data_IF_978075660963
#
_entry.id   IF_978075660963
#
_cell.length_a   1.000
_cell.length_b   1.000
_cell.length_c   1.000
_cell.angle_alpha   90.00
_cell.angle_beta   90.00
_cell.angle_gamma   90.00
#
_symmetry.space_group_name_H-M   'P 1'
#
loop_
_entity.id
_entity.type
_entity.pdbx_description
1 polymer ?
#
# COMPACT_ATOMS: atom_id res chain seq x y z
N UNK A 1 6.45 13.47 32.23
CA UNK A 1 6.40 14.23 31.26
C UNK A 1 8.16 14.75 31.60
N UNK A 2 8.47 14.50 30.06
CA UNK A 2 10.01 15.42 30.13
C UNK A 2 9.90 16.85 30.06
N UNK A 3 10.80 17.57 30.85
CA UNK A 3 11.03 18.83 31.31
C UNK A 3 12.38 19.02 30.00
N UNK A 4 11.20 20.01 29.22
CA UNK A 4 11.94 20.96 28.35
C UNK A 4 12.84 21.54 28.85
N UNK A 5 14.58 21.18 28.38
CA UNK A 5 15.70 21.78 28.80
C UNK A 5 15.95 22.73 27.97
N UNK A 6 15.65 23.09 26.50
CA UNK A 6 15.85 23.60 25.33
C UNK A 6 16.58 25.21 25.81
N UNK A 7 15.43 25.60 26.84
CA UNK A 7 15.82 27.21 27.22
C UNK A 7 17.27 27.12 28.10
N UNK A 8 17.04 26.34 28.81
CA UNK A 8 18.89 26.45 29.74
C UNK A 8 19.99 26.02 28.53
N UNK A 9 20.23 25.18 27.81
CA UNK A 9 20.75 25.21 26.84
C UNK A 9 21.15 26.49 25.78
N UNK A 10 20.10 27.07 25.63
CA UNK A 10 20.28 28.35 24.85
C UNK A 10 20.70 29.60 25.87
N UNK A 11 19.89 29.38 27.05
CA UNK A 11 20.80 30.84 28.22
C UNK A 11 22.08 30.18 28.09
N UNK A 12 22.71 29.24 28.06
CA UNK A 12 24.50 29.19 28.45
C UNK A 12 25.00 29.44 27.67
N UNK A 13 24.12 29.00 26.39
CA UNK A 13 25.56 29.21 24.80
C UNK A 13 25.59 30.83 25.04
N UNK A 14 24.39 31.69 25.15
CA UNK A 14 24.52 33.06 25.52
C UNK A 14 25.54 33.61 26.66
N UNK A 15 25.69 33.04 27.74
CA UNK A 15 26.91 33.17 28.52
C UNK A 15 27.71 33.08 28.26
N UNK A 16 28.29 32.55 27.27
CA UNK A 16 29.21 31.74 26.59
C UNK A 16 30.31 32.81 25.66
N UNK A 17 29.38 33.68 25.20
CA UNK A 17 29.80 34.31 24.03
C UNK A 17 30.56 35.78 25.08
N UNK A 18 31.84 35.52 24.56
CA UNK A 18 32.56 37.11 25.24
C UNK A 18 32.11 37.84 24.37
N UNK A 19 31.93 39.06 24.62
CA UNK A 19 32.20 39.98 23.50
C UNK A 19 33.43 40.51 23.06
N UNK A 20 33.54 39.99 22.18
CA UNK A 20 34.99 39.95 21.13
C UNK A 20 34.72 38.84 20.09
N UNK A 21 34.70 39.84 18.71
CA UNK A 21 34.89 38.68 17.57
C UNK A 21 35.50 37.98 17.15
N UNK A 22 35.22 36.84 17.93
CA UNK A 22 36.01 35.58 17.51
C UNK A 22 34.68 34.74 16.92
N UNK A 23 34.76 34.80 15.42
CA UNK A 23 34.12 33.88 14.52
C UNK A 23 34.72 32.33 15.16
N UNK A 24 33.82 31.61 15.66
CA UNK A 24 34.20 30.86 15.78
C UNK A 24 33.80 30.03 14.70
N UNK A 25 35.06 30.03 13.38
CA UNK A 25 34.54 29.31 12.06
C UNK A 25 34.47 27.61 12.55
N UNK A 26 33.10 27.23 12.90
CA UNK A 26 32.99 26.04 12.79
C UNK A 26 33.25 25.26 11.66
N UNK A 27 34.71 24.64 11.30
CA UNK A 27 35.02 23.75 10.19
C UNK A 27 34.02 22.26 10.77
N UNK A 28 32.57 22.78 10.77
CA UNK A 28 31.57 22.18 10.48
C UNK A 28 32.05 22.02 9.04
N UNK A 29 32.71 21.01 8.57
CA UNK A 29 32.23 20.45 7.46
C UNK A 29 30.84 19.34 7.72
N UNK A 30 29.85 20.53 7.41
CA UNK A 30 28.58 20.12 6.84
C UNK A 30 28.96 19.78 5.63
N UNK A 31 29.91 18.59 5.29
CA UNK A 31 29.52 18.26 3.80
C UNK A 31 28.48 17.16 3.84
N UNK A 32 27.51 17.00 5.03
CA UNK A 32 26.53 16.78 4.97
C UNK A 32 25.52 18.05 4.10
N UNK A 33 26.14 18.31 2.66
CA UNK A 33 25.81 18.86 1.78
C UNK A 33 24.56 17.60 1.65
N UNK A 34 23.37 17.67 2.12
CA UNK A 34 22.22 17.14 2.09
C UNK A 34 21.78 17.36 0.00
N UNK A 35 22.89 16.89 -0.39
CA UNK A 35 22.61 17.19 -1.84
C UNK A 35 21.31 16.12 -2.02
N UNK A 36 19.95 17.09 -1.89
CA UNK A 36 18.43 16.48 -2.39
C UNK A 36 18.96 16.50 -3.67
N UNK A 37 18.87 14.89 -3.37
CA UNK A 37 18.43 14.06 -4.82
C UNK A 37 16.99 14.12 -4.83
N UNK A 38 16.36 15.22 -5.10
CA UNK A 38 14.81 15.97 -5.51
C UNK A 38 14.28 14.91 -6.39
N UNK A 39 15.01 14.41 -7.00
CA UNK A 39 14.27 13.32 -7.87
C UNK A 39 14.17 12.36 -7.28
N UNK A 40 15.11 11.68 -6.33
CA UNK A 40 14.36 10.38 -5.43
C UNK A 40 13.45 10.52 -4.09
N UNK A 41 13.28 12.02 -3.75
CA UNK A 41 12.15 12.07 -2.87
C UNK A 41 10.93 12.60 -2.99
N UNK A 42 10.83 12.85 -4.71
CA UNK A 42 9.83 13.41 -5.75
C UNK A 42 9.28 11.96 -6.08
N UNK A 43 10.36 10.96 -6.13
CA UNK A 43 9.91 9.58 -6.78
C UNK A 43 9.00 8.88 -5.65
N UNK A 44 9.38 8.75 -4.33
CA UNK A 44 9.08 8.11 -3.17
C UNK A 44 7.33 9.14 -3.01
N UNK A 45 7.48 10.17 -2.84
CA UNK A 45 6.18 10.73 -3.06
C UNK A 45 4.95 10.28 -3.70
N UNK A 46 5.24 9.92 -4.79
CA UNK A 46 4.39 9.68 -6.01
C UNK A 46 4.01 8.50 -5.73
N UNK A 47 5.36 7.44 -5.72
CA UNK A 47 4.68 6.12 -4.92
C UNK A 47 3.82 6.10 -3.50
N UNK A 48 4.34 6.86 -2.45
CA UNK A 48 3.19 7.38 -1.80
C UNK A 48 2.08 7.21 -1.70
N UNK A 49 1.86 8.61 -3.23
CA UNK A 49 0.51 8.77 -3.56
C UNK A 49 -0.04 8.05 -4.08
N UNK A 50 0.51 6.84 -4.77
CA UNK A 50 -0.29 5.80 -5.42
C UNK A 50 -0.19 4.57 -4.39
N UNK A 51 -0.37 4.83 -3.33
CA UNK A 51 -0.24 3.99 -2.35
C UNK A 51 -1.35 4.06 -1.71
N UNK A 52 -1.26 5.27 -1.45
CA UNK A 52 -2.59 6.10 -0.83
C UNK A 52 -3.70 5.60 -1.75
N UNK A 53 -3.89 5.86 -2.88
CA UNK A 53 -5.13 5.48 -3.90
C UNK A 53 -5.23 3.55 -3.64
N UNK A 54 -4.26 3.02 -3.80
CA UNK A 54 -4.26 1.62 -3.33
C UNK A 54 -5.09 1.44 -2.44
N UNK A 55 -4.59 2.17 -1.10
CA UNK A 55 -5.27 1.66 0.56
C UNK A 55 -6.84 1.95 0.70
N UNK A 56 -6.90 3.44 0.21
CA UNK A 56 -8.36 3.62 -0.20
C UNK A 56 -9.16 3.10 -1.38
N UNK A 57 -8.64 2.22 -2.37
CA UNK A 57 -9.42 1.20 -2.97
C UNK A 57 -9.79 -0.24 -2.49
N UNK A 58 -8.70 -0.55 -1.47
CA UNK A 58 -8.63 -2.21 -0.54
C UNK A 58 -9.77 -1.87 0.73
N UNK A 59 -9.78 -0.24 1.24
CA UNK A 59 -10.91 0.10 1.68
C UNK A 59 -12.60 0.36 1.03
N UNK A 60 -12.49 0.59 -0.21
CA UNK A 60 -13.69 0.85 -0.64
C UNK A 60 -14.02 -0.87 -1.24
N UNK A 61 -13.49 -1.55 -1.52
CA UNK A 61 -13.69 -2.81 -2.17
C UNK A 61 -14.02 -3.60 -0.72
N UNK A 62 -13.76 -3.88 0.00
CA UNK A 62 -14.29 -3.98 1.40
C UNK A 62 -15.64 -4.09 1.88
N UNK A 63 -15.75 -2.79 1.67
CA UNK A 63 -17.42 -2.22 2.01
C UNK A 63 -18.20 -2.82 0.82
N UNK A 64 -17.59 -2.87 -0.57
CA UNK A 64 -18.42 -3.23 -1.78
C UNK A 64 -19.11 -4.70 -1.38
N UNK A 65 -17.71 -5.16 -0.97
CA UNK A 65 -18.03 -7.18 -0.84
C UNK A 65 -19.60 -6.87 0.43
N UNK A 66 -18.85 -6.22 1.40
CA UNK A 66 -19.80 -6.69 2.45
C UNK A 66 -21.51 -5.94 1.87
N UNK A 67 -21.47 -4.89 1.04
CA UNK A 67 -22.61 -4.40 0.61
C UNK A 67 -23.72 -5.64 -0.07
N UNK A 68 -22.72 -6.04 -0.73
CA UNK A 68 -22.85 -7.31 -2.20
C UNK A 68 -23.65 -8.25 -1.24
N UNK A 69 -22.70 -8.83 -0.36
CA UNK A 69 -23.55 -10.10 0.70
C UNK A 69 -24.36 -9.63 1.82
N UNK A 70 -24.84 -8.24 1.95
CA UNK A 70 -25.94 -7.56 3.03
C UNK A 70 -26.86 -8.12 2.02
N UNK A 71 -27.21 -7.46 0.94
CA UNK A 71 -28.04 -7.13 -0.36
C UNK A 71 -28.46 -9.03 -0.42
N UNK A 72 -30.05 -9.25 -0.69
CA UNK A 72 -30.97 -10.75 -0.99
C UNK A 72 -31.04 -10.49 -2.79
N UNK A 73 -30.52 -9.73 -3.44
CA UNK A 73 -30.36 -9.73 -4.86
C UNK A 73 -29.14 -8.84 -5.17
N UNK A 74 -28.48 -9.24 -5.83
CA UNK A 74 -27.28 -8.61 -6.66
C UNK A 74 -27.72 -7.58 -7.76
N UNK A 75 -27.63 -6.57 -7.38
CA UNK A 75 -27.15 -5.17 -7.93
C UNK A 75 -26.21 -5.39 -9.10
N UNK A 76 -26.13 -5.44 -10.63
CA UNK A 76 -25.55 -5.52 -11.90
C UNK A 76 -24.69 -4.43 -11.68
N UNK A 77 -25.36 -3.23 -10.82
CA UNK A 77 -24.10 -2.23 -11.06
C UNK A 77 -23.05 -1.81 -9.87
N UNK A 78 -24.05 -2.72 -8.93
CA UNK A 78 -22.71 -2.72 -7.63
C UNK A 78 -21.55 -3.53 -8.16
N UNK A 79 -22.07 -5.02 -9.05
CA UNK A 79 -21.18 -5.70 -9.39
C UNK A 79 -20.19 -5.54 -10.16
N UNK A 80 -20.15 -4.21 -11.17
CA UNK A 80 -19.66 -3.88 -12.01
C UNK A 80 -18.88 -3.00 -11.46
N UNK A 81 -19.14 -1.57 -10.44
CA UNK A 81 -18.08 -1.47 -9.33
C UNK A 81 -17.19 -2.06 -9.12
N UNK A 82 -17.24 -3.23 -8.23
CA UNK A 82 -16.91 -4.08 -7.50
C UNK A 82 -15.67 -4.50 -8.50
N UNK A 83 -16.13 -5.09 -9.89
CA UNK A 83 -14.55 -5.91 -10.95
C UNK A 83 -14.21 -4.48 -11.05
N UNK A 84 -15.27 -3.19 -11.36
CA UNK A 84 -13.94 -1.72 -11.68
C UNK A 84 -12.75 -1.75 -10.59
N UNK A 85 -13.33 -1.50 -9.37
CA UNK A 85 -12.24 -1.40 -8.29
C UNK A 85 -11.29 -2.67 -8.12
N UNK A 86 -11.55 -3.72 -8.60
CA UNK A 86 -10.77 -4.98 -8.41
C UNK A 86 -9.55 -4.95 -9.43
N UNK A 87 -10.42 -4.55 -10.72
CA UNK A 87 -9.09 -4.07 -11.79
C UNK A 87 -8.25 -2.71 -11.57
N UNK A 88 -8.71 -2.00 -11.21
CA UNK A 88 -7.84 -0.52 -10.47
C UNK A 88 -6.81 -1.34 -9.42
N UNK A 89 -7.21 -2.01 -8.38
CA UNK A 89 -6.23 -2.44 -7.78
C UNK A 89 -4.93 -3.30 -8.25
N UNK A 90 -5.34 -3.72 -9.01
CA UNK A 90 -4.41 -4.91 -9.71
C UNK A 90 -3.58 -4.01 -10.82
N UNK A 91 -4.02 -2.90 -11.23
CA UNK A 91 -3.40 -2.16 -12.22
C UNK A 91 -2.52 -1.47 -10.92
N UNK A 92 -2.58 -0.84 -10.47
CA UNK A 92 -2.06 0.39 -9.41
C UNK A 92 -1.28 -0.59 -8.44
N UNK A 93 -1.50 -2.18 -8.43
CA UNK A 93 -0.65 -2.85 -7.28
C UNK A 93 0.89 -3.22 -8.64
N UNK A 94 -0.15 -3.65 -9.77
CA UNK A 94 1.19 -3.62 -11.03
C UNK A 94 2.26 -2.72 -11.32
N UNK A 95 1.54 -1.32 -11.21
CA UNK A 95 2.46 -0.35 -11.16
C UNK A 95 3.99 -0.25 -10.25
N UNK A 96 3.03 -0.02 -8.89
CA UNK A 96 3.77 -0.13 -7.36
C UNK A 96 4.92 -1.42 -7.32
N UNK A 97 4.78 -2.50 -7.65
CA UNK A 97 5.44 -3.28 -8.15
C UNK A 97 7.27 -2.70 -9.18
N UNK A 98 7.01 -2.30 -10.67
CA UNK A 98 7.55 -2.04 -11.37
C UNK A 98 8.23 -0.28 -11.10
N UNK A 99 7.46 0.12 -10.30
CA UNK A 99 8.28 1.30 -9.82
C UNK A 99 9.53 0.79 -8.91
N UNK A 100 8.80 -0.23 -7.39
CA UNK A 100 9.92 -0.22 -6.87
C UNK A 100 10.91 -0.99 -7.06
N UNK A 101 10.82 -2.01 -8.48
CA UNK A 101 11.77 -2.74 -8.71
C UNK A 101 12.79 -1.97 -9.48
N UNK A 102 12.80 -0.82 -9.87
CA UNK A 102 13.15 0.26 -10.70
C UNK A 102 14.23 0.81 -9.63
N UNK A 103 13.57 1.32 -8.50
CA UNK A 103 14.17 2.29 -7.59
C UNK A 103 15.27 1.58 -6.92
N UNK A 104 14.67 0.04 -6.75
CA UNK A 104 15.87 -0.80 -6.14
C UNK A 104 16.98 -1.37 -7.03
N UNK A 105 16.83 -1.43 -8.30
CA UNK A 105 17.99 -1.27 -9.20
C UNK A 105 18.76 -0.40 -9.61
N UNK A 106 18.56 0.77 -9.55
CA UNK A 106 19.36 2.35 -9.27
C UNK A 106 19.98 2.35 -7.94
N UNK A 107 18.97 2.12 -6.77
CA UNK A 107 19.79 1.98 -5.32
C UNK A 107 21.58 0.68 -5.45
N UNK A 108 20.94 0.12 -6.22
CA UNK A 108 22.38 -1.15 -6.20
C UNK A 108 23.40 -0.59 -7.58
N UNK A 109 23.03 0.21 -8.61
CA UNK A 109 23.77 0.92 -9.02
C UNK A 109 24.87 1.94 -8.56
N UNK A 110 24.30 2.05 -7.92
CA UNK A 110 24.79 3.63 -6.76
C UNK A 110 25.65 2.42 -5.92
N UNK A 111 26.05 1.80 -5.46
CA UNK A 111 26.89 1.20 -4.53
C UNK A 111 28.78 1.13 -4.99
N UNK A 112 28.94 1.24 -6.20
CA UNK A 112 30.61 1.37 -6.64
C UNK A 112 31.17 2.80 -5.48
N UNK A 113 30.30 3.73 -5.25
CA UNK A 113 30.71 5.40 -5.04
C UNK A 113 30.95 5.11 -3.36
N UNK A 114 31.97 4.46 -2.52
CA UNK A 114 31.90 4.38 -1.11
C UNK A 114 31.54 5.44 -0.76
N UNK A 115 31.71 7.12 -1.04
CA UNK A 115 31.75 8.20 -0.41
C UNK A 115 30.16 8.50 0.37
N UNK A 116 28.93 7.94 0.15
CA UNK A 116 27.56 8.35 -0.22
C UNK A 116 27.03 7.70 1.10
N UNK A 117 27.76 6.81 1.81
CA UNK A 117 27.10 5.75 2.79
C UNK A 117 25.66 5.82 3.41
N UNK A 118 25.67 7.36 3.82
CA UNK A 118 24.04 7.61 5.00
C UNK A 118 23.03 7.67 3.60
N UNK A 119 22.98 8.52 2.43
CA UNK A 119 22.16 8.49 1.06
C UNK A 119 22.00 7.36 0.85
N UNK A 120 22.91 6.10 0.88
CA UNK A 120 22.29 4.66 0.20
C UNK A 120 21.07 4.14 1.20
N UNK A 121 21.86 4.24 3.20
CA UNK A 121 20.67 3.66 3.91
C UNK A 121 19.31 4.39 3.64
N UNK A 122 19.58 5.71 3.88
CA UNK A 122 18.25 6.42 3.55
C UNK A 122 17.20 5.94 2.97
N UNK A 123 17.59 5.79 1.20
CA UNK A 123 17.56 4.94 -0.02
C UNK A 123 16.46 3.62 -0.01
N UNK A 124 17.72 2.57 1.15
CA UNK A 124 17.35 1.20 1.52
C UNK A 124 15.84 1.49 1.69
N UNK A 125 16.08 1.91 2.73
CA UNK A 125 15.11 2.26 3.96
C UNK A 125 13.70 2.36 3.62
N UNK A 126 13.55 3.49 2.71
CA UNK A 126 12.88 3.99 1.97
C UNK A 126 11.90 2.84 1.21
N UNK A 127 12.92 1.91 0.47
CA UNK A 127 12.33 1.17 -0.39
C UNK A 127 12.09 -0.19 0.36
N UNK A 128 12.35 -0.57 1.48
CA UNK A 128 12.09 -1.66 2.22
C UNK A 128 10.70 -1.79 2.83
N UNK A 129 10.54 0.30 3.55
CA UNK A 129 9.45 0.28 4.17
C UNK A 129 8.06 0.28 2.97
N UNK A 130 8.26 0.82 1.73
CA UNK A 130 6.99 1.30 0.91
C UNK A 130 6.75 -0.36 0.36
N UNK A 131 8.11 -1.20 0.03
CA UNK A 131 7.77 -2.58 -0.35
C UNK A 131 6.59 -3.50 0.66
N UNK A 132 7.37 -3.18 2.05
CA UNK A 132 6.61 -4.23 3.40
C UNK A 132 5.39 -3.61 3.21
N UNK A 133 4.69 -2.18 2.81
CA UNK A 133 3.66 -1.60 2.85
C UNK A 133 2.59 -1.76 2.52
N UNK A 134 3.22 -2.11 0.66
CA UNK A 134 2.67 -2.75 -0.12
C UNK A 134 1.78 -4.51 -0.16
N UNK A 135 2.87 -5.13 -0.07
CA UNK A 135 2.88 -6.49 0.83
C UNK A 135 1.50 -6.84 1.75
N UNK A 136 1.71 -5.80 2.95
CA UNK A 136 0.60 -5.80 3.65
C UNK A 136 -0.54 -5.31 3.02
N UNK A 137 -0.66 -4.75 2.00
CA UNK A 137 -2.08 -3.63 0.95
C UNK A 137 -2.34 -5.26 0.56
N UNK A 138 -1.76 -5.68 -0.14
CA UNK A 138 -1.94 -6.86 -0.89
C UNK A 138 -2.45 -8.43 -0.44
N UNK A 139 -1.54 -8.43 1.06
CA UNK A 139 -2.11 -9.68 1.61
C UNK A 139 -3.83 -9.04 1.73
N UNK A 140 -4.37 -7.76 2.46
CA UNK A 140 -5.57 -7.69 3.05
C UNK A 140 -6.58 -7.65 1.89
N UNK A 141 -5.91 -7.26 0.65
CA UNK A 141 -6.78 -7.30 -0.33
C UNK A 141 -7.12 -8.83 -0.68
N UNK A 142 -6.35 -9.17 -0.95
CA UNK A 142 -6.58 -10.89 -1.11
C UNK A 142 -7.02 -11.63 0.10
N UNK A 143 -6.91 -11.46 1.26
CA UNK A 143 -7.73 -11.68 2.43
C UNK A 143 -9.41 -11.37 2.07
N UNK A 144 -9.52 -10.23 1.95
CA UNK A 144 -10.96 -9.67 1.20
C UNK A 144 -11.41 -10.77 0.29
N UNK A 145 -10.53 -10.92 -0.78
CA UNK A 145 -11.17 -11.81 -2.05
C UNK A 145 -11.05 -12.99 -2.04
N UNK A 146 -10.78 -13.50 -1.29
CA UNK A 146 -10.83 -14.89 -0.90
C UNK A 146 -11.75 -15.02 0.34
N UNK A 147 -12.48 -14.06 1.09
CA UNK A 147 -13.75 -14.11 1.73
C UNK A 147 -15.03 -13.71 1.32
N UNK A 148 -15.15 -13.11 0.09
CA UNK A 148 -15.86 -13.17 -0.47
C UNK A 148 -16.07 -14.03 -1.58
N UNK A 149 -15.31 -14.94 -2.06
CA UNK A 149 -15.57 -15.97 -3.07
C UNK A 149 -16.16 -16.90 -1.82
N UNK A 150 -15.67 -17.36 -0.97
CA UNK A 150 -16.21 -18.06 -0.12
C UNK A 150 -17.89 -17.77 0.27
N UNK A 151 -18.01 -16.22 0.82
CA UNK A 151 -19.31 -15.94 0.61
C UNK A 151 -20.42 -16.02 -0.41
N UNK A 152 -20.25 -15.97 -1.50
CA UNK A 152 -20.57 -15.92 -2.80
C UNK A 152 -20.85 -17.74 -3.04
N UNK A 153 -20.08 -18.52 -2.81
CA UNK A 153 -20.04 -19.92 -2.86
C UNK A 153 -20.90 -20.31 -1.89
N UNK A 154 -20.82 -20.02 -0.51
CA UNK A 154 -22.13 -20.37 0.14
C UNK A 154 -23.38 -19.82 -0.26
N UNK A 155 -23.47 -18.84 -0.67
CA UNK A 155 -25.05 -18.23 -0.89
C UNK A 155 -25.38 -19.31 -2.02
N UNK A 156 -24.83 -19.01 -3.09
CA UNK A 156 -24.74 -19.80 -4.41
C UNK A 156 -25.56 -21.45 -4.02
N UNK A 157 -24.44 -22.36 -3.09
CA UNK A 157 -24.86 -23.61 -2.61
C UNK A 157 -26.16 -23.86 -1.92
N UNK A 158 -26.61 -22.25 -1.03
CA UNK A 158 -27.82 -22.74 -0.52
C UNK A 158 -28.90 -22.13 -1.44
N UNK A 159 -29.08 -21.54 -2.40
CA UNK A 159 -30.31 -21.35 -3.90
C UNK A 159 -30.11 -22.53 -4.73
N UNK A 160 -29.24 -23.57 -4.75
CA UNK A 160 -28.99 -24.70 -5.00
C UNK A 160 -30.08 -25.89 -4.60
N UNK A 161 -29.31 -25.90 -3.59
CA UNK A 161 -30.47 -26.37 -2.22
C UNK A 161 -31.30 -26.46 -2.32
N UNK A 162 -32.21 -25.17 -1.84
CA UNK A 162 -33.63 -24.68 -2.20
C UNK A 162 -34.52 -25.06 -3.31
N UNK A 163 -33.47 -25.14 -4.29
CA UNK A 163 -34.23 -25.23 -5.33
C UNK A 163 -34.06 -27.18 -6.33
N UNK A 164 -33.51 -27.91 -5.03
CA UNK A 164 -33.17 -29.08 -4.80
C UNK A 164 -32.47 -30.10 -5.24
N UNK A 165 -31.47 -29.17 -5.94
CA UNK A 165 -29.94 -29.68 -6.17
C UNK A 165 -28.78 -29.89 -5.20
N UNK A 166 -28.78 -31.03 -4.73
CA UNK A 166 -27.45 -30.70 -3.87
C UNK A 166 -26.47 -31.02 -4.48
N UNK A 167 -25.52 -29.83 -4.61
CA UNK A 167 -23.98 -29.59 -5.10
C UNK A 167 -23.30 -30.01 -3.69
N UNK A 168 -21.94 -29.97 -4.00
CA UNK A 168 -20.90 -29.87 -3.36
C UNK A 168 -20.17 -28.63 -2.59
N UNK A 169 -19.81 -27.99 -2.19
CA UNK A 169 -19.08 -26.97 -1.73
C UNK A 169 -17.72 -26.75 -3.20
N UNK A 170 -16.87 -27.75 -3.32
CA UNK A 170 -15.94 -27.66 -4.46
C UNK A 170 -16.40 -28.06 -6.19
N UNK A 171 -17.98 -28.52 -6.28
CA UNK A 171 -18.53 -28.12 -7.28
C UNK A 171 -19.25 -26.50 -7.47
N UNK A 172 -19.70 -26.20 -6.49
CA UNK A 172 -19.73 -24.59 -6.37
C UNK A 172 -18.98 -23.83 -6.82
N UNK A 173 -17.79 -24.39 -6.53
CA UNK A 173 -16.32 -23.39 -6.53
C UNK A 173 -16.13 -23.99 -8.32
N UNK A 174 -16.08 -24.75 -8.62
CA UNK A 174 -15.94 -25.30 -10.06
C UNK A 174 -16.77 -24.56 -11.10
N UNK A 175 -17.97 -24.46 -10.90
CA UNK A 175 -19.14 -23.61 -11.57
C UNK A 175 -18.78 -21.97 -11.69
N UNK A 176 -18.48 -21.75 -10.10
CA UNK A 176 -18.08 -20.10 -9.83
C UNK A 176 -16.50 -19.95 -10.90
N UNK A 177 -15.51 -20.88 -11.42
CA UNK A 177 -14.01 -20.65 -11.75
C UNK A 177 -14.94 -20.85 -13.44
N UNK A 178 -15.34 -21.31 -13.54
CA UNK A 178 -15.52 -21.87 -14.74
C UNK A 178 -16.47 -20.76 -15.96
N UNK A 179 -17.36 -19.53 -15.20
CA UNK A 179 -17.72 -18.25 -15.64
C UNK A 179 -18.83 -18.60 -16.25
N UNK A 180 -19.87 -19.91 -16.12
CA UNK A 180 -20.60 -20.20 -16.60
C UNK A 180 -21.68 -19.34 -16.26
N UNK A 181 -22.63 -18.16 -16.68
CA UNK A 181 -23.51 -17.08 -16.67
C UNK A 181 -24.51 -17.59 -16.56
N UNK A 182 -24.85 -19.14 -17.27
CA UNK A 182 -26.18 -19.77 -17.47
C UNK A 182 -26.41 -20.68 -15.85
N UNK A 183 -26.33 -20.82 -15.16
CA UNK A 183 -26.79 -20.91 -13.71
C UNK A 183 -27.09 -19.87 -12.89
N UNK A 184 -26.28 -19.45 -12.63
CA UNK A 184 -26.50 -17.67 -12.24
C UNK A 184 -28.16 -17.46 -12.54
N UNK A 185 -28.22 -17.58 -14.31
CA UNK A 185 -29.88 -17.35 -14.58
C UNK A 185 -31.17 -18.07 -14.79
N UNK A 186 -30.72 -19.57 -14.13
CA UNK A 186 -31.78 -20.43 -13.88
C UNK A 186 -32.24 -20.37 -12.74
N UNK A 187 -31.59 -19.58 -11.41
CA UNK A 187 -32.06 -19.37 -10.17
C UNK A 187 -32.88 -17.78 -9.76
N UNK A 188 -32.97 -17.02 -10.88
CA UNK A 188 -34.32 -16.12 -11.00
C UNK A 188 -34.91 -16.01 -11.99
#
# INVERSE_FOLDING_TARGET
>A
MVKDRSNEFRRKADQFLPNDDTIITIDGESNVSFVQDGSFLAEIDEIRNVMTKLSDDVASIKMQLRSILAQTIVDDNEKEKLDECMAGIKHRSGLLRKHLLVMKEDAKKTEAEKINGISKRIKQYHIEALSKKLSDLLEIFNAAQLDYRVQVSKRIKRQLDIAGEHVTEEEVNTMIDSKSSEIFNRLL
#
